data_IF_010029236947
#
_entry.id   IF_010029236947
#
_cell.length_a   1.000
_cell.length_b   1.000
_cell.length_c   1.000
_cell.angle_alpha   90.00
_cell.angle_beta   90.00
_cell.angle_gamma   90.00
#
_symmetry.space_group_name_H-M   'P 1'
#
loop_
_entity.id
_entity.type
_entity.pdbx_description
1 polymer ?
#
# COMPACT_ATOMS: atom_id res chain seq x y z
N UNK A 1 34.56 -6.65 -23.55
CA UNK A 1 33.43 -7.73 -23.78
C UNK A 1 32.54 -7.18 -23.12
N UNK A 2 31.68 -7.70 -24.26
CA UNK A 2 29.81 -6.93 -23.70
C UNK A 2 29.64 -7.74 -22.60
N UNK A 3 28.90 -7.42 -21.46
CA UNK A 3 28.45 -8.05 -20.04
C UNK A 3 26.97 -9.40 -20.73
N UNK A 4 26.97 -10.19 -20.28
CA UNK A 4 26.31 -11.48 -20.35
C UNK A 4 25.06 -10.86 -19.53
N UNK A 5 23.68 -11.40 -20.26
CA UNK A 5 22.53 -10.66 -19.41
C UNK A 5 22.56 -12.00 -18.65
N UNK A 6 21.84 -11.73 -17.44
CA UNK A 6 20.72 -12.84 -16.92
C UNK A 6 19.95 -13.91 -17.63
N UNK A 7 19.78 -13.92 -18.75
CA UNK A 7 19.01 -15.02 -19.47
C UNK A 7 20.22 -15.80 -20.11
N UNK A 8 21.21 -14.85 -20.40
CA UNK A 8 22.70 -15.83 -20.75
C UNK A 8 22.89 -16.58 -19.92
N UNK A 9 23.16 -16.36 -18.92
CA UNK A 9 24.00 -16.55 -17.67
C UNK A 9 23.19 -17.92 -17.42
N UNK A 10 21.60 -17.79 -17.32
CA UNK A 10 21.08 -18.55 -16.75
C UNK A 10 20.56 -19.86 -17.89
N UNK A 11 20.86 -19.56 -19.13
CA UNK A 11 20.94 -20.82 -20.48
C UNK A 11 22.05 -21.45 -20.31
N UNK A 12 22.95 -20.84 -20.05
CA UNK A 12 24.50 -21.63 -19.87
C UNK A 12 24.60 -22.46 -18.60
N UNK A 13 24.06 -21.73 -17.59
CA UNK A 13 24.25 -22.54 -16.57
C UNK A 13 23.21 -23.86 -16.61
N UNK A 14 22.21 -23.50 -17.17
CA UNK A 14 21.18 -25.14 -17.65
C UNK A 14 22.03 -26.24 -18.17
N UNK A 15 22.52 -25.31 -19.52
CA UNK A 15 23.07 -26.46 -20.19
C UNK A 15 24.71 -27.27 -19.43
N UNK A 16 24.99 -26.70 -19.03
CA UNK A 16 26.05 -27.34 -18.09
C UNK A 16 25.59 -28.50 -17.40
N UNK A 17 24.71 -28.10 -16.54
CA UNK A 17 24.10 -28.85 -15.56
C UNK A 17 23.29 -30.21 -16.10
N UNK A 18 22.47 -30.42 -17.27
CA UNK A 18 21.89 -30.72 -18.24
C UNK A 18 22.80 -31.71 -18.86
N UNK A 19 24.32 -30.94 -19.37
CA UNK A 19 25.31 -32.35 -20.27
C UNK A 19 26.14 -33.07 -19.53
N UNK A 20 26.56 -32.44 -17.84
CA UNK A 20 27.56 -33.02 -17.12
C UNK A 20 26.82 -33.39 -15.78
N UNK A 21 25.41 -32.90 -15.75
CA UNK A 21 24.77 -33.54 -14.57
C UNK A 21 25.77 -32.47 -12.89
N UNK A 22 24.68 -32.82 -11.75
CA UNK A 22 25.61 -32.33 -10.42
C UNK A 22 26.55 -33.63 -10.05
N UNK A 23 27.84 -32.86 -9.88
CA UNK A 23 29.07 -34.12 -9.30
C UNK A 23 29.16 -32.74 -8.15
N UNK A 24 29.51 -31.52 -8.31
CA UNK A 24 30.15 -30.73 -7.09
C UNK A 24 29.14 -29.48 -6.53
N UNK A 25 29.26 -29.12 -5.19
CA UNK A 25 28.72 -28.11 -4.17
C UNK A 25 29.26 -26.52 -4.95
N UNK A 26 30.73 -27.18 -5.23
CA UNK A 26 31.07 -26.15 -5.19
C UNK A 26 31.07 -25.28 -7.31
N UNK A 27 30.93 -26.39 -8.18
CA UNK A 27 30.38 -26.06 -9.44
C UNK A 27 28.82 -25.09 -9.06
N UNK A 28 28.24 -25.91 -8.11
CA UNK A 28 26.75 -25.36 -8.13
C UNK A 28 27.07 -23.72 -7.45
N UNK A 29 27.74 -23.64 -6.68
CA UNK A 29 27.48 -22.28 -5.71
C UNK A 29 28.15 -21.49 -6.96
N UNK A 30 29.60 -21.68 -7.63
CA UNK A 30 29.71 -20.86 -8.59
C UNK A 30 28.81 -20.05 -9.63
N UNK A 31 27.97 -21.30 -9.89
CA UNK A 31 26.77 -20.90 -10.94
C UNK A 31 25.56 -20.09 -9.95
N UNK A 32 25.57 -19.99 -8.87
CA UNK A 32 24.37 -20.06 -8.15
C UNK A 32 24.83 -18.12 -8.14
N UNK A 33 26.48 -17.88 -7.62
CA UNK A 33 26.98 -16.53 -7.62
C UNK A 33 26.68 -15.89 -8.75
N UNK A 34 27.06 -16.31 -9.85
CA UNK A 34 27.15 -15.80 -11.02
C UNK A 34 26.07 -15.42 -11.85
N UNK A 35 25.09 -16.41 -11.52
CA UNK A 35 23.24 -15.89 -11.87
C UNK A 35 23.01 -14.67 -10.44
N UNK A 36 23.14 -14.92 -9.36
CA UNK A 36 22.98 -13.58 -8.59
C UNK A 36 23.42 -12.18 -9.14
N UNK A 37 24.75 -12.65 -9.04
CA UNK A 37 25.43 -10.96 -9.76
C UNK A 37 24.66 -10.71 -11.42
N UNK A 38 24.79 -11.15 -12.05
CA UNK A 38 23.97 -10.91 -13.58
C UNK A 38 22.48 -10.69 -13.50
N UNK A 39 21.57 -11.23 -12.13
CA UNK A 39 20.44 -10.85 -12.03
C UNK A 39 20.37 -9.23 -11.57
N UNK A 40 21.41 -9.25 -10.39
CA UNK A 40 21.29 -7.63 -10.23
C UNK A 40 21.57 -6.86 -11.14
N UNK A 41 22.70 -7.16 -12.06
CA UNK A 41 22.96 -6.38 -13.41
C UNK A 41 22.22 -5.91 -14.39
N UNK A 42 21.28 -6.66 -14.75
CA UNK A 42 20.21 -6.96 -15.38
C UNK A 42 19.09 -5.93 -14.78
N UNK A 43 18.79 -5.91 -13.69
CA UNK A 43 17.85 -5.50 -12.72
C UNK A 43 17.75 -3.81 -13.32
N UNK A 44 16.51 -3.18 -13.52
CA UNK A 44 16.28 -1.64 -13.39
C UNK A 44 17.18 -1.20 -12.25
N UNK A 45 17.89 -0.38 -12.05
CA UNK A 45 18.65 0.53 -11.26
C UNK A 45 17.74 0.77 -10.11
N UNK A 46 18.18 0.46 -8.97
CA UNK A 46 17.19 1.32 -7.71
C UNK A 46 17.29 2.87 -7.69
N UNK A 47 18.05 3.42 -7.95
CA UNK A 47 18.03 4.68 -8.35
C UNK A 47 16.29 5.39 -9.02
N UNK A 48 16.97 4.61 -10.27
CA UNK A 48 15.24 4.70 -11.40
C UNK A 48 14.02 4.60 -10.49
N UNK A 49 13.74 3.66 -9.79
CA UNK A 49 12.92 2.73 -8.99
C UNK A 49 12.86 4.28 -7.90
N UNK A 50 13.69 4.41 -7.17
CA UNK A 50 13.71 5.32 -6.19
C UNK A 50 13.01 6.70 -6.66
N UNK A 51 13.47 7.64 -8.26
CA UNK A 51 13.27 8.63 -8.55
C UNK A 51 11.65 8.28 -9.06
N UNK A 52 11.22 6.96 -9.63
CA UNK A 52 10.27 7.06 -10.21
C UNK A 52 8.97 7.21 -8.71
N UNK A 53 9.45 6.49 -8.10
CA UNK A 53 8.15 5.86 -6.54
C UNK A 53 8.18 8.03 -5.74
N UNK A 54 9.56 8.69 -5.96
CA UNK A 54 9.18 9.92 -5.40
C UNK A 54 8.76 10.94 -6.14
N UNK A 55 8.56 10.68 -7.50
CA UNK A 55 7.54 11.48 -8.58
C UNK A 55 6.19 11.15 -8.15
N UNK A 56 6.35 9.72 -8.28
CA UNK A 56 4.51 9.51 -7.78
C UNK A 56 3.69 10.04 -6.61
N UNK A 57 5.12 9.99 -5.22
CA UNK A 57 3.98 10.43 -4.13
C UNK A 57 4.32 11.85 -3.66
N UNK A 58 5.71 12.49 -4.91
CA UNK A 58 5.57 13.87 -4.46
C UNK A 58 4.74 15.05 -5.10
N UNK A 59 4.43 13.99 -6.35
CA UNK A 59 3.06 14.55 -7.22
C UNK A 59 1.73 14.37 -6.76
N UNK A 60 1.69 13.51 -6.13
CA UNK A 60 0.34 13.08 -5.32
C UNK A 60 0.40 14.23 -4.11
N UNK A 61 1.20 14.55 -3.62
CA UNK A 61 1.08 15.36 -2.64
C UNK A 61 0.79 16.94 -2.38
N UNK A 62 1.56 17.17 -4.27
CA UNK A 62 1.68 18.77 -4.80
C UNK A 62 -0.12 18.85 -5.02
N UNK A 63 -0.76 17.53 -5.56
CA UNK A 63 -1.86 17.63 -6.12
C UNK A 63 -3.02 17.97 -5.25
N UNK A 64 -2.93 17.29 -3.99
CA UNK A 64 -3.68 16.95 -2.84
C UNK A 64 -3.22 17.97 -1.58
N UNK A 65 -2.15 18.18 -1.75
CA UNK A 65 -1.64 19.09 -0.35
C UNK A 65 -1.56 21.03 -1.11
N UNK A 66 -0.97 20.75 -2.29
CA UNK A 66 -0.36 22.56 -2.16
C UNK A 66 -1.32 22.88 -3.36
N UNK A 67 -2.09 22.16 -3.85
CA UNK A 67 -2.97 22.51 -5.40
C UNK A 67 -4.63 22.62 -4.04
N UNK A 68 -4.42 21.70 -2.95
CA UNK A 68 -5.98 22.06 -2.19
C UNK A 68 -7.01 21.11 -2.78
N UNK A 69 -6.35 19.87 -3.91
CA UNK A 69 -7.81 18.76 -3.72
C UNK A 69 -8.10 17.84 -2.77
N UNK A 70 -7.54 17.83 -1.55
CA UNK A 70 -8.24 17.38 -0.52
C UNK A 70 -9.34 18.02 0.24
N UNK A 71 -9.26 19.60 0.28
CA UNK A 71 -10.31 20.13 0.41
C UNK A 71 -11.59 19.17 0.23
N UNK A 72 -11.31 18.84 -1.00
CA UNK A 72 -12.73 18.30 -1.75
C UNK A 72 -13.56 16.91 -0.68
N UNK A 73 -12.71 16.43 -0.01
CA UNK A 73 -13.05 15.39 1.07
C UNK A 73 -13.00 15.46 2.33
N UNK A 74 -12.92 17.25 2.38
CA UNK A 74 -13.02 17.79 4.00
C UNK A 74 -14.04 18.84 4.11
N UNK A 75 -15.24 18.17 3.94
CA UNK A 75 -16.00 19.75 3.61
C UNK A 75 -15.73 20.09 5.13
N UNK A 76 -15.44 21.82 5.11
CA UNK A 76 -15.73 22.77 6.43
C UNK A 76 -14.26 22.81 6.90
N UNK A 77 -13.37 22.16 6.48
CA UNK A 77 -11.91 22.35 6.81
C UNK A 77 -11.17 23.62 5.72
N UNK A 78 -11.10 24.25 6.51
CA UNK A 78 -10.31 25.41 6.04
C UNK A 78 -9.00 25.34 5.44
N UNK A 79 -8.42 25.94 4.32
CA UNK A 79 -7.59 25.83 3.58
C UNK A 79 -5.60 26.38 4.59
N UNK A 80 -5.83 26.95 6.00
CA UNK A 80 -5.46 27.50 6.45
C UNK A 80 -5.36 26.42 7.66
N UNK A 81 -6.52 25.65 7.67
CA UNK A 81 -5.69 24.46 8.88
C UNK A 81 -4.82 23.76 7.68
N UNK A 82 -5.32 23.29 6.63
CA UNK A 82 -4.52 22.22 5.76
C UNK A 82 -2.64 22.79 5.95
N UNK A 83 -2.79 24.25 5.59
CA UNK A 83 -1.41 24.55 5.76
C UNK A 83 -0.93 24.64 6.58
N UNK A 84 -1.16 25.04 7.89
CA UNK A 84 -0.57 24.67 9.30
C UNK A 84 -0.18 23.46 9.66
N UNK A 85 -1.03 21.99 8.86
CA UNK A 85 -0.81 20.64 9.02
C UNK A 85 0.15 20.10 7.82
N UNK A 86 1.11 20.98 6.88
CA UNK A 86 1.94 20.97 5.97
C UNK A 86 3.14 19.87 6.73
N UNK A 87 3.86 20.58 8.07
CA UNK A 87 4.90 20.08 8.43
C UNK A 87 4.26 18.82 8.97
N UNK A 88 3.57 18.17 9.51
CA UNK A 88 3.01 16.72 9.64
C UNK A 88 2.89 16.04 8.44
N UNK A 89 2.14 16.42 7.44
CA UNK A 89 1.75 16.02 6.05
C UNK A 89 3.00 15.68 5.42
N UNK A 90 3.78 16.49 5.29
CA UNK A 90 5.20 15.78 5.17
C UNK A 90 6.13 15.09 5.57
N UNK A 91 6.11 15.17 7.01
CA UNK A 91 6.64 14.11 7.48
C UNK A 91 6.37 12.57 6.95
N UNK A 92 4.87 12.76 7.17
CA UNK A 92 4.00 11.41 6.50
C UNK A 92 4.46 11.03 4.91
N UNK A 93 4.84 11.86 3.94
CA UNK A 93 5.57 12.16 2.75
C UNK A 93 6.69 11.19 2.70
N UNK A 94 7.50 11.71 3.98
CA UNK A 94 9.41 11.72 3.83
C UNK A 94 9.18 9.78 4.21
N UNK A 95 8.28 9.16 5.27
CA UNK A 95 8.38 8.46 6.24
C UNK A 95 7.47 7.63 5.08
N UNK A 96 6.51 7.84 3.90
CA UNK A 96 6.27 6.45 3.09
C UNK A 96 6.85 6.22 2.00
N UNK A 97 8.17 7.33 1.33
CA UNK A 97 9.62 7.28 0.73
C UNK A 97 10.14 6.00 1.69
N UNK A 98 10.56 6.76 2.23
CA UNK A 98 11.53 5.96 2.84
C UNK A 98 11.39 4.28 3.35
N UNK A 99 10.00 3.92 3.73
CA UNK A 99 9.28 2.53 3.82
C UNK A 99 9.27 1.96 2.22
N UNK A 100 8.70 2.79 1.51
CA UNK A 100 8.60 2.13 -0.16
C UNK A 100 9.85 1.84 -0.65
N UNK A 101 11.03 2.69 -0.92
CA UNK A 101 12.01 2.18 -0.99
C UNK A 101 12.69 0.85 -0.32
N UNK A 102 12.82 0.97 0.85
CA UNK A 102 12.99 -0.62 1.70
C UNK A 102 12.30 -1.56 0.89
N UNK A 103 11.00 -0.95 0.63
CA UNK A 103 10.23 -2.63 0.23
C UNK A 103 10.71 -2.99 -0.96
N UNK A 104 10.74 -2.12 -1.87
CA UNK A 104 11.46 -2.72 -3.30
C UNK A 104 12.86 -3.05 -2.98
N UNK A 105 13.89 -2.45 -2.27
CA UNK A 105 14.83 -3.36 -1.88
C UNK A 105 14.99 -5.23 -1.83
N UNK A 106 13.70 -4.95 -0.61
CA UNK A 106 13.56 -6.13 -0.30
C UNK A 106 12.71 -7.62 -1.11
N UNK A 107 11.55 -7.14 -2.18
CA UNK A 107 11.25 -7.44 -2.89
C UNK A 107 12.21 -8.13 -4.08
N UNK A 108 12.91 -7.03 -4.33
CA UNK A 108 13.77 -7.70 -5.26
C UNK A 108 15.39 -8.29 -4.88
N UNK A 109 15.66 -8.59 -3.28
CA UNK A 109 16.42 -9.44 -2.56
C UNK A 109 15.65 -10.80 -2.80
N UNK A 110 14.60 -10.82 -2.35
CA UNK A 110 13.73 -12.21 -1.86
C UNK A 110 13.52 -12.87 -3.57
N UNK A 111 13.32 -12.05 -4.74
CA UNK A 111 12.97 -12.29 -5.68
C UNK A 111 14.20 -13.07 -6.57
N UNK A 112 15.40 -12.64 -5.99
CA UNK A 112 16.97 -12.79 -6.47
C UNK A 112 16.97 -14.47 -5.98
N UNK A 113 16.89 -14.17 -4.78
CA UNK A 113 16.75 -15.39 -3.69
C UNK A 113 15.91 -16.38 -4.02
N UNK A 114 14.81 -16.67 -4.29
CA UNK A 114 14.11 -17.19 -5.19
C UNK A 114 14.24 -17.56 -6.33
N UNK A 115 14.71 -17.32 -7.49
CA UNK A 115 15.16 -17.69 -8.72
C UNK A 115 16.61 -18.80 -8.18
N UNK A 116 17.64 -18.66 -7.41
CA UNK A 116 18.57 -19.08 -7.39
C UNK A 116 18.42 -20.06 -6.71
N UNK A 117 17.41 -20.24 -5.42
CA UNK A 117 16.68 -21.70 -4.87
C UNK A 117 16.53 -22.67 -5.96
N UNK A 118 15.05 -22.38 -7.16
CA UNK A 118 14.69 -22.39 -8.01
C UNK A 118 16.03 -23.25 -8.52
N UNK A 119 17.16 -22.59 -9.17
CA UNK A 119 18.07 -23.06 -10.10
C UNK A 119 18.96 -23.82 -9.29
N UNK A 120 18.97 -23.83 -7.92
CA UNK A 120 19.67 -24.63 -7.11
C UNK A 120 19.45 -26.05 -7.04
N UNK A 121 18.14 -26.38 -6.36
CA UNK A 121 17.38 -27.83 -6.48
C UNK A 121 16.83 -28.26 -7.59
N UNK A 122 16.62 -27.92 -8.77
CA UNK A 122 16.75 -28.34 -10.08
C UNK A 122 18.39 -28.65 -10.31
N UNK A 123 18.96 -27.86 -10.62
CA UNK A 123 20.50 -28.29 -10.74
C UNK A 123 20.80 -29.66 -10.30
N UNK A 124 20.95 -29.51 -8.63
CA UNK A 124 21.29 -30.84 -7.66
C UNK A 124 19.93 -31.80 -7.88
N UNK A 125 19.12 -31.70 -8.92
CA UNK A 125 18.58 -33.25 -9.07
C UNK A 125 18.56 -33.71 -10.38
N UNK A 126 19.32 -32.88 -11.36
CA UNK A 126 20.47 -33.43 -12.22
C UNK A 126 21.33 -34.87 -11.79
N UNK A 127 21.14 -36.07 -12.07
CA UNK A 127 22.15 -37.32 -12.20
C UNK A 127 22.86 -36.81 -12.47
N UNK A 128 24.48 -37.15 -12.17
CA UNK A 128 25.68 -37.13 -12.75
C UNK A 128 26.24 -37.90 -14.06
N UNK A 129 26.56 -37.31 -15.17
CA UNK A 129 26.47 -37.22 -16.66
C UNK A 129 25.40 -36.61 -17.28
N UNK A 130 24.37 -35.92 -16.43
CA UNK A 130 23.41 -35.09 -16.74
C UNK A 130 22.07 -35.65 -17.52
N UNK A 131 21.07 -35.28 -17.96
CA UNK A 131 19.90 -35.78 -18.39
C UNK A 131 19.43 -35.28 -19.28
N UNK A 132 19.03 -36.28 -20.41
CA UNK A 132 17.84 -35.86 -21.70
C UNK A 132 16.69 -35.94 -21.25
N UNK A 133 16.35 -35.84 -20.58
CA UNK A 133 14.62 -36.84 -20.25
C UNK A 133 13.93 -35.54 -19.44
N UNK A 134 14.71 -34.56 -19.20
CA UNK A 134 14.14 -33.16 -18.91
C UNK A 134 13.99 -32.17 -19.85
N UNK A 135 12.92 -31.62 -20.01
CA UNK A 135 12.51 -30.61 -20.98
C UNK A 135 13.36 -29.30 -20.41
N UNK A 136 14.34 -28.98 -21.23
CA UNK A 136 15.54 -27.67 -20.30
C UNK A 136 14.41 -26.34 -20.63
N UNK A 137 13.04 -26.59 -21.47
CA UNK A 137 12.66 -25.00 -21.84
C UNK A 137 11.71 -24.77 -20.76
N UNK A 138 11.07 -25.93 -20.13
CA UNK A 138 10.20 -25.55 -18.98
C UNK A 138 10.97 -25.28 -17.82
N UNK A 139 11.95 -25.89 -17.48
CA UNK A 139 12.79 -25.64 -16.10
C UNK A 139 13.57 -23.90 -16.49
N UNK A 140 13.87 -23.97 -17.71
CA UNK A 140 13.73 -22.07 -18.11
C UNK A 140 12.85 -21.48 -17.80
N UNK A 141 11.97 -21.77 -18.01
CA UNK A 141 10.30 -20.71 -18.14
C UNK A 141 10.33 -20.63 -16.41
N UNK A 142 10.26 -21.87 -15.71
CA UNK A 142 10.14 -21.98 -14.07
C UNK A 142 11.14 -21.36 -13.61
N UNK A 143 12.61 -21.34 -13.64
CA UNK A 143 13.44 -20.39 -13.04
C UNK A 143 13.34 -18.90 -13.50
N UNK A 144 12.95 -18.39 -14.70
CA UNK A 144 12.73 -17.38 -15.10
C UNK A 144 11.74 -16.55 -14.54
N UNK A 145 11.02 -16.76 -14.54
CA UNK A 145 8.91 -16.39 -14.15
C UNK A 145 9.28 -15.41 -12.62
N UNK A 146 10.49 -15.65 -11.45
CA UNK A 146 10.08 -14.62 -10.58
C UNK A 146 10.72 -13.64 -10.73
N UNK A 147 11.66 -13.48 -11.74
CA UNK A 147 12.79 -12.45 -12.44
C UNK A 147 11.64 -11.81 -13.24
N UNK A 148 10.58 -12.40 -13.80
CA UNK A 148 9.81 -11.61 -15.36
C UNK A 148 8.59 -10.47 -14.69
N UNK A 149 8.23 -11.74 -13.31
CA UNK A 149 7.06 -11.24 -12.67
C UNK A 149 7.55 -9.29 -12.07
N UNK A 150 8.94 -9.59 -11.31
CA UNK A 150 9.46 -8.12 -10.54
C UNK A 150 8.91 -6.51 -11.36
N UNK A 151 9.14 -6.23 -12.06
CA UNK A 151 8.77 -4.64 -13.06
C UNK A 151 7.04 -4.58 -12.41
N UNK A 152 6.42 -5.89 -12.52
CA UNK A 152 5.01 -6.10 -11.99
C UNK A 152 4.77 -5.73 -10.34
N UNK A 153 5.72 -6.06 -9.85
CA UNK A 153 5.63 -6.08 -8.68
C UNK A 153 6.25 -5.08 -7.66
N UNK A 154 7.06 -3.97 -8.39
CA UNK A 154 7.75 -2.82 -8.20
C UNK A 154 6.66 -2.06 -8.95
N UNK A 155 5.66 -2.18 -9.70
CA UNK A 155 4.63 -1.08 -9.58
C UNK A 155 3.57 -1.48 -8.83
N UNK A 156 3.24 -2.19 -8.30
CA UNK A 156 2.05 -2.61 -7.32
C UNK A 156 2.55 -2.12 -6.09
N UNK A 157 4.04 -2.05 -5.26
CA UNK A 157 4.21 -1.53 -4.62
C UNK A 157 3.83 0.11 -4.47
N UNK A 158 4.29 1.02 -5.81
CA UNK A 158 4.35 2.40 -5.61
C UNK A 158 2.45 2.53 -5.58
N UNK A 159 1.61 1.88 -6.15
CA UNK A 159 -0.07 1.68 -5.89
C UNK A 159 -0.37 1.54 -4.47
N UNK A 160 0.01 0.94 -4.50
CA UNK A 160 -0.23 0.16 -2.60
C UNK A 160 -0.12 1.54 -1.97
N UNK A 161 1.52 1.91 -1.57
CA UNK A 161 1.52 2.69 -1.13
C UNK A 161 1.00 4.24 -1.30
N UNK A 162 0.92 4.46 -2.85
CA UNK A 162 0.12 5.69 -2.83
C UNK A 162 -1.56 5.64 -2.39
N UNK A 163 -2.45 4.64 -2.11
CA UNK A 163 -3.27 4.43 -1.88
C UNK A 163 -3.59 4.80 -0.34
N UNK A 164 -2.14 3.95 0.64
CA UNK A 164 -2.04 4.39 2.12
C UNK A 164 -1.70 6.07 2.46
N UNK A 165 -1.17 5.99 1.41
CA UNK A 165 -0.11 7.74 1.58
C UNK A 165 -1.69 8.99 1.72
N UNK A 166 -2.13 8.45 0.54
CA UNK A 166 -3.59 8.92 0.38
C UNK A 166 -4.79 8.69 1.39
N UNK A 167 -4.82 7.51 2.01
CA UNK A 167 -5.29 7.29 3.73
C UNK A 167 -4.87 8.48 4.56
N UNK A 168 -3.79 8.24 4.98
CA UNK A 168 -2.65 8.50 6.18
C UNK A 168 -3.25 10.12 5.97
N UNK A 169 -2.98 11.43 4.83
CA UNK A 169 -3.03 12.43 4.86
C UNK A 169 -4.85 12.98 5.01
N UNK A 170 -5.79 11.93 4.46
CA UNK A 170 -6.59 12.32 4.66
C UNK A 170 -7.31 12.20 5.96
N UNK A 171 -6.88 10.90 6.52
CA UNK A 171 -6.88 11.20 8.14
C UNK A 171 -6.20 11.80 8.95
N UNK A 172 -5.08 12.37 8.93
CA UNK A 172 -4.25 13.62 9.41
C UNK A 172 -5.09 14.88 9.96
N UNK A 173 -5.70 14.92 8.08
CA UNK A 173 -6.55 16.28 7.91
C UNK A 173 -8.03 16.61 8.93
N UNK A 174 -8.55 15.35 8.74
CA UNK A 174 -9.67 14.89 9.36
C UNK A 174 -9.88 14.85 11.23
N UNK A 175 -8.99 14.22 11.76
CA UNK A 175 -8.22 14.42 12.91
C UNK A 175 -7.92 15.49 13.53
N UNK A 176 -7.58 16.32 12.79
CA UNK A 176 -7.15 17.38 13.21
C UNK A 176 -7.71 18.86 12.46
N UNK A 177 -9.10 18.30 11.90
CA UNK A 177 -9.42 19.45 11.13
C UNK A 177 -11.08 19.37 12.23
N UNK A 178 -11.09 18.54 13.29
CA UNK A 178 -11.74 18.22 13.95
C UNK A 178 -13.47 17.14 13.76
N UNK A 179 -12.89 16.59 12.68
CA UNK A 179 -14.01 15.46 12.21
C UNK A 179 -14.13 14.46 13.86
N UNK A 180 -15.35 14.04 13.75
CA UNK A 180 -16.18 13.17 14.96
C UNK A 180 -16.21 12.01 14.56
N UNK A 181 -16.66 11.59 13.49
CA UNK A 181 -16.79 10.46 12.92
C UNK A 181 -16.27 10.23 11.62
N UNK A 182 -16.46 8.72 11.17
CA UNK A 182 -15.88 8.53 9.73
C UNK A 182 -16.70 7.12 9.32
N UNK A 183 -17.25 7.74 7.92
CA UNK A 183 -17.85 6.41 6.83
C UNK A 183 -17.44 5.38 6.19
N UNK A 184 -17.09 4.61 6.26
CA UNK A 184 -16.25 3.46 5.72
C UNK A 184 -16.93 3.36 3.87
N UNK A 185 -16.43 3.43 3.58
CA UNK A 185 -16.29 2.98 2.31
C UNK A 185 -15.69 1.61 1.75
N UNK A 186 -16.36 1.09 1.09
CA UNK A 186 -15.34 -0.70 0.66
C UNK A 186 -15.62 -0.31 -1.06
N UNK A 187 -14.65 -0.96 -1.05
CA UNK A 187 -14.40 -0.77 -2.99
C UNK A 187 -14.77 -2.18 -3.26
N UNK A 188 -15.63 -2.83 -2.87
CA UNK A 188 -16.03 -4.52 -2.59
C UNK A 188 -17.06 -4.33 -4.46
N UNK A 189 -18.23 -3.34 -4.73
CA UNK A 189 -18.59 -3.29 -5.75
C UNK A 189 -17.53 -2.98 -7.56
N UNK A 190 -16.28 -2.69 -7.22
CA UNK A 190 -15.23 -2.69 -8.32
C UNK A 190 -14.96 -3.36 -9.12
N UNK A 191 -15.36 -3.95 -10.27
CA UNK A 191 -15.24 -4.97 -11.39
C UNK A 191 -13.12 -5.56 -10.66
N UNK A 192 -12.86 -6.47 -10.85
CA UNK A 192 -11.60 -6.72 -10.51
C UNK A 192 -10.71 -6.72 -9.41
N UNK A 193 -11.68 -6.26 -8.32
CA UNK A 193 -10.92 -6.02 -6.84
C UNK A 193 -11.24 -7.24 -5.49
N UNK A 194 -10.33 -7.88 -5.91
CA UNK A 194 -10.04 -9.00 -4.34
C UNK A 194 -10.45 -8.33 -3.00
N UNK A 195 -11.56 -8.01 -2.44
CA UNK A 195 -12.09 -7.24 -1.73
C UNK A 195 -12.28 -8.53 -0.50
N UNK A 196 -11.62 -8.42 0.68
CA UNK A 196 -12.30 -8.78 1.94
C UNK A 196 -13.52 -8.51 2.35
N UNK A 197 -14.43 -10.08 2.79
CA UNK A 197 -15.45 -9.88 3.75
C UNK A 197 -15.55 -9.15 4.77
N UNK A 198 -14.74 -8.95 5.78
CA UNK A 198 -15.04 -7.75 6.51
C UNK A 198 -15.16 -6.66 6.11
N UNK A 199 -14.44 -5.83 5.35
CA UNK A 199 -14.07 -4.82 4.44
C UNK A 199 -15.50 -4.75 3.76
N UNK A 200 -16.27 -5.73 3.11
CA UNK A 200 -17.71 -5.67 3.00
C UNK A 200 -18.23 -5.64 3.51
N UNK A 201 -18.53 -5.97 4.57
CA UNK A 201 -19.50 -5.71 6.02
C UNK A 201 -19.73 -4.32 6.48
N UNK A 202 -18.54 -3.76 6.64
CA UNK A 202 -18.14 -2.20 7.21
C UNK A 202 -18.42 -1.03 6.08
N UNK A 203 -19.09 -1.59 5.27
CA UNK A 203 -19.32 -0.51 3.77
C UNK A 203 -20.38 -0.02 4.35
N UNK A 204 -20.19 1.53 4.16
CA UNK A 204 -21.26 2.47 4.71
C UNK A 204 -21.61 2.46 6.34
N UNK A 205 -20.58 1.61 7.16
CA UNK A 205 -21.10 1.96 8.58
C UNK A 205 -20.63 2.87 9.13
N UNK A 206 -20.90 3.98 10.13
CA UNK A 206 -20.42 5.02 10.64
C UNK A 206 -19.60 4.36 11.94
N UNK A 207 -18.19 5.17 12.07
CA UNK A 207 -17.55 4.59 12.89
C UNK A 207 -17.11 5.94 13.64
N UNK A 208 -17.42 5.94 15.17
CA UNK A 208 -16.92 7.03 15.83
C UNK A 208 -15.79 7.38 16.56
N UNK A 209 -14.75 8.75 16.23
CA UNK A 209 -13.74 9.19 16.34
C UNK A 209 -13.45 9.19 18.05
N UNK A 210 -13.21 8.32 18.66
CA UNK A 210 -12.84 8.05 20.24
C UNK A 210 -12.43 9.93 20.82
N UNK A 211 -11.16 10.66 19.81
CA UNK A 211 -10.58 11.67 20.60
C UNK A 211 -11.50 12.93 19.98
N UNK A 212 -12.51 12.75 19.55
CA UNK A 212 -13.42 13.76 19.09
C UNK A 212 -13.93 14.89 20.09
N UNK A 213 -13.81 15.82 19.44
CA UNK A 213 -14.14 16.92 20.90
C UNK A 213 -15.54 16.57 20.85
N UNK A 214 -16.87 16.49 19.95
CA UNK A 214 -18.03 16.10 20.48
C UNK A 214 -18.69 15.50 21.35
N UNK A 215 -17.48 13.74 21.44
CA UNK A 215 -17.00 13.04 22.53
C UNK A 215 -16.63 13.37 23.61
N UNK A 216 -15.63 14.06 24.03
CA UNK A 216 -14.86 15.12 25.03
C UNK A 216 -16.20 15.89 25.96
N UNK A 217 -16.65 16.25 25.16
CA UNK A 217 -18.14 16.92 25.36
C UNK A 217 -19.55 16.30 25.97
N UNK A 218 -19.50 15.02 25.48
CA UNK A 218 -20.34 14.21 26.00
C UNK A 218 -22.13 14.35 25.12
N UNK A 219 -21.56 14.79 23.22
CA UNK A 219 -22.85 15.06 23.02
C UNK A 219 -22.90 13.69 21.92
N UNK A 220 -22.32 12.79 21.71
CA UNK A 220 -22.17 11.37 21.04
C UNK A 220 -21.59 10.63 21.77
N UNK A 221 -22.20 9.50 21.37
CA UNK A 221 -21.77 8.01 21.50
C UNK A 221 -21.84 7.44 20.76
N UNK A 222 -21.08 5.79 20.74
CA UNK A 222 -20.63 4.75 19.27
C UNK A 222 -21.81 4.26 19.01
N UNK A 223 -22.20 4.02 17.43
CA UNK A 223 -23.11 3.34 17.06
C UNK A 223 -22.63 1.88 17.39
N UNK A 224 -23.58 1.48 16.63
CA UNK A 224 -23.61 -0.37 16.64
C UNK A 224 -22.26 -0.61 16.18
N UNK A 225 -21.57 0.25 15.30
CA UNK A 225 -20.21 -0.50 14.11
C UNK A 225 -19.16 0.15 15.62
N UNK A 226 -19.48 0.91 16.54
CA UNK A 226 -18.20 0.82 17.74
C UNK A 226 -17.83 2.20 17.42
N UNK A 227 -15.74 2.52 17.63
CA UNK A 227 -15.24 3.13 17.07
C UNK A 227 -14.58 3.09 16.10
N UNK A 228 -13.78 3.92 15.34
CA UNK A 228 -12.80 3.24 14.43
C UNK A 228 -11.71 2.91 14.62
N UNK A 229 -10.64 3.17 15.76
CA UNK A 229 -9.51 2.76 16.16
C UNK A 229 -10.02 1.11 16.65
N UNK A 230 -10.81 0.61 16.96
CA UNK A 230 -10.86 -0.90 17.08
C UNK A 230 -11.07 -1.27 16.29
N UNK A 231 -10.53 -1.42 14.62
CA UNK A 231 -10.64 -2.01 13.38
C UNK A 231 -9.57 -1.59 12.49
N UNK A 232 -8.98 -2.47 11.76
CA UNK A 232 -8.04 -2.23 10.75
C UNK A 232 -8.34 -0.74 10.28
N UNK A 233 -7.59 0.03 9.82
CA UNK A 233 -7.90 1.93 9.08
C UNK A 233 -8.12 1.65 7.52
N UNK A 234 -9.19 2.39 7.23
CA UNK A 234 -9.02 2.46 5.40
C UNK A 234 -7.61 2.34 4.91
N UNK A 235 -7.10 1.32 3.65
CA UNK A 235 -5.90 1.50 3.25
C UNK A 235 -5.19 0.39 4.03
N UNK A 236 -5.09 0.58 5.33
CA UNK A 236 -3.95 -0.09 6.59
C UNK A 236 -3.26 -1.69 5.71
N UNK A 237 -4.38 -2.23 5.25
CA UNK A 237 -4.01 -3.56 4.84
C UNK A 237 -3.40 -3.91 3.62
N UNK A 238 -2.71 -4.86 2.97
CA UNK A 238 -1.75 -4.76 1.55
C UNK A 238 -3.22 -4.64 0.81
N UNK A 239 -3.35 -4.50 -0.69
CA UNK A 239 -3.82 -3.96 -1.23
C UNK A 239 -5.11 -3.33 -1.45
N UNK A 240 -5.31 -2.92 0.31
CA UNK A 240 -6.89 -2.43 0.11
C UNK A 240 -6.35 -0.68 -0.50
N UNK A 241 -7.80 -0.35 -0.74
CA UNK A 241 -8.33 0.47 -1.93
C UNK A 241 -9.78 1.07 -1.17
N UNK A 242 -10.07 0.83 0.01
CA UNK A 242 -10.73 1.27 0.85
C UNK A 242 -10.55 2.67 1.74
N UNK A 243 -11.41 3.73 1.61
CA UNK A 243 -11.52 5.11 1.93
C UNK A 243 -12.66 5.86 2.98
N UNK A 244 -12.39 6.47 3.63
CA UNK A 244 -13.01 7.16 4.51
C UNK A 244 -13.56 8.50 3.77
N UNK A 245 -14.96 8.60 4.71
CA UNK A 245 -15.97 10.05 4.24
C UNK A 245 -15.54 10.49 5.46
N UNK A 246 -14.94 11.37 5.99
CA UNK A 246 -14.91 12.70 7.33
C UNK A 246 -16.46 13.01 8.00
N UNK A 247 -16.13 12.93 9.40
CA UNK A 247 -18.01 13.77 9.39
C UNK A 247 -17.15 14.82 10.61
N UNK A 248 -18.21 15.83 10.50
CA UNK A 248 -17.97 16.81 10.91
C UNK A 248 -18.72 17.70 11.73
N UNK A 249 -19.85 17.47 11.79
CA UNK A 249 -21.12 17.68 12.53
C UNK A 249 -21.86 16.76 12.64
N UNK A 250 -22.80 17.32 14.36
CA UNK A 250 -23.37 16.30 15.04
C UNK A 250 -24.81 16.10 14.14
N UNK A 251 -25.43 16.62 13.16
CA UNK A 251 -26.41 16.77 12.86
C UNK A 251 -26.16 15.73 11.25
N UNK A 252 -24.93 15.32 10.61
CA UNK A 252 -24.91 14.26 10.17
C UNK A 252 -24.61 12.97 10.61
N UNK A 253 -24.47 12.71 12.04
CA UNK A 253 -24.91 11.66 12.37
C UNK A 253 -26.37 10.64 12.57
N UNK A 254 -26.62 9.79 12.43
CA UNK A 254 -27.43 9.10 12.94
C UNK A 254 -27.87 9.35 14.38
N UNK A 255 -29.31 9.69 14.23
CA UNK A 255 -29.93 9.69 15.61
C UNK A 255 -29.24 9.05 16.72
N UNK A 256 -29.09 7.37 16.37
CA UNK A 256 -28.87 6.62 17.82
C UNK A 256 -27.22 6.92 18.38
N UNK A 257 -26.40 7.63 17.37
CA UNK A 257 -24.90 8.41 17.34
C UNK A 257 -25.14 9.58 18.42
N UNK A 258 -26.58 10.07 18.63
CA UNK A 258 -26.78 11.57 19.39
C UNK A 258 -27.32 11.13 20.69
N UNK A 259 -26.48 11.94 22.00
CA UNK A 259 -26.75 12.20 23.20
C UNK A 259 -28.60 12.94 22.91
N UNK A 260 -28.57 12.72 24.42
CA UNK A 260 -29.66 13.94 24.86
C UNK A 260 -28.96 15.33 24.82
N UNK A 261 -27.68 15.45 25.14
CA UNK A 261 -27.61 16.92 25.34
C UNK A 261 -26.91 16.93 23.77
N UNK A 262 -26.30 16.21 23.10
CA UNK A 262 -26.33 16.24 21.80
C UNK A 262 -27.43 16.91 21.11
N UNK A 263 -28.66 16.64 21.45
CA UNK A 263 -29.94 16.76 20.64
C UNK A 263 -30.60 17.75 21.27
N UNK A 264 -30.41 18.47 22.30
CA UNK A 264 -30.48 19.70 22.60
C UNK A 264 -29.47 20.59 22.41
N UNK A 265 -28.27 20.42 22.21
CA UNK A 265 -27.59 21.08 21.48
C UNK A 265 -27.76 21.51 20.40
N UNK A 266 -28.23 20.49 19.22
CA UNK A 266 -28.72 21.00 18.00
C UNK A 266 -29.88 21.85 17.91
N UNK A 267 -31.05 21.64 18.58
CA UNK A 267 -32.09 22.65 19.06
C UNK A 267 -31.72 23.92 19.06
N UNK A 268 -30.78 24.09 20.43
CA UNK A 268 -30.04 25.95 20.70
C UNK A 268 -29.53 26.20 19.46
N UNK A 269 -28.81 25.97 18.89
CA UNK A 269 -28.36 26.09 17.47
C UNK A 269 -29.34 26.20 16.61
N UNK A 270 -30.06 25.47 15.93
CA UNK A 270 -31.20 25.40 15.25
C UNK A 270 -32.03 27.10 15.54
N UNK A 271 -32.47 27.05 17.01
CA UNK A 271 -33.49 28.20 17.65
C UNK A 271 -32.43 29.68 17.28
N UNK A 272 -31.12 29.77 17.22
CA UNK A 272 -30.42 30.52 17.43
C UNK A 272 -30.28 31.25 15.96
N UNK A 273 -29.73 30.43 15.19
CA UNK A 273 -30.00 30.43 13.51
C UNK A 273 -31.23 31.13 13.10
N UNK A 274 -32.58 30.58 13.88
CA UNK A 274 -34.25 31.00 13.40
C UNK A 274 -34.01 32.75 13.62
N UNK A 275 -33.65 32.65 15.04
CA UNK A 275 -33.55 34.06 15.64
C UNK A 275 -32.64 35.31 14.58
N UNK A 276 -31.56 35.02 14.37
CA UNK A 276 -30.83 35.77 13.71
C UNK A 276 -31.19 35.72 11.88
N UNK A 277 -32.24 34.86 11.05
CA UNK A 277 -32.70 35.09 10.29
C UNK A 277 -34.21 36.43 10.48
N UNK A 278 -34.58 36.52 11.69
CA UNK A 278 -35.79 37.48 11.80
C UNK A 278 -34.95 38.77 11.67
#
# INVERSE_FOLDING_TARGET
MAKQTFFQVISEAIREFETNGFDSIERLTFWVDKIRRAAVETLTPESVLNEELTRVLTGTYKRLIDDGQILKAHPGVGRFTVDRLKPKLRTELDRRLMVSRNLIKLNRQQMIEKTTQRFAGWASSVPAGGSRAIDTKDVKENIRKAMTSLPFEERRVAIDQGHKFVGSLNEIIAVDGGAIAMRWNSQWKRRGYGYRVEHKERDQKIYLLRSSWAKEKGLVKPGPAGYYDDITKVGEEVYCSCFATWIYNLRDLPDDMITVAGKKSLEEVRAKIAAMKR
#
